data_IF_164132188435
#
_entry.id   IF_164132188435
#
_cell.length_a   1.000
_cell.length_b   1.000
_cell.length_c   1.000
_cell.angle_alpha   90.00
_cell.angle_beta   90.00
_cell.angle_gamma   90.00
#
_symmetry.space_group_name_H-M   'P 1'
#
loop_
_entity.id
_entity.type
_entity.pdbx_description
1 polymer ?
#
# COMPACT_ATOMS: atom_id res chain seq x y z
N UNK A 1 -10.40 26.70 -13.45
CA UNK A 1 -9.28 27.05 -12.78
C UNK A 1 -8.10 26.29 -13.62
N UNK A 2 -6.73 27.11 -13.55
CA UNK A 2 -6.03 26.05 -14.27
C UNK A 2 -5.02 24.91 -13.62
N UNK A 3 -5.15 23.78 -14.03
CA UNK A 3 -4.60 22.81 -13.55
C UNK A 3 -2.74 22.67 -13.58
N UNK A 4 -2.04 22.22 -12.86
CA UNK A 4 -0.34 22.07 -12.95
C UNK A 4 -0.55 21.16 -14.30
N UNK A 5 0.76 21.57 -15.11
CA UNK A 5 0.85 20.74 -16.42
C UNK A 5 0.92 18.81 -16.31
N UNK A 6 1.24 18.75 -15.09
CA UNK A 6 1.30 17.16 -15.11
C UNK A 6 0.32 16.63 -14.36
N UNK A 7 -1.16 17.28 -14.11
CA UNK A 7 -2.18 16.54 -14.49
C UNK A 7 -2.81 15.98 -15.58
N UNK A 8 -2.11 16.79 -16.57
CA UNK A 8 -2.80 16.21 -18.42
C UNK A 8 -1.64 14.61 -18.42
N UNK A 9 -1.01 14.09 -17.29
CA UNK A 9 -0.72 12.89 -17.68
C UNK A 9 -1.41 11.49 -16.87
N UNK A 10 -1.99 11.84 -15.47
CA UNK A 10 -2.51 10.74 -15.07
C UNK A 10 -3.92 10.54 -16.06
N UNK A 11 -3.80 9.07 -16.13
CA UNK A 11 -4.83 7.74 -16.62
C UNK A 11 -5.90 7.59 -15.56
N UNK A 12 -7.26 7.06 -16.04
CA UNK A 12 -8.12 6.51 -15.13
C UNK A 12 -7.64 5.21 -14.89
N UNK A 13 -7.71 4.49 -13.64
CA UNK A 13 -7.58 3.55 -13.28
C UNK A 13 -8.74 2.31 -13.26
N UNK A 14 -8.05 1.66 -14.23
CA UNK A 14 -9.54 0.87 -14.95
C UNK A 14 -9.97 -0.06 -14.76
N UNK A 15 -9.15 -0.98 -13.72
CA UNK A 15 -9.50 -2.01 -12.95
C UNK A 15 -11.19 -1.56 -12.00
N UNK A 16 -11.37 -0.53 -11.69
CA UNK A 16 -12.81 0.21 -10.79
C UNK A 16 -13.50 0.95 -12.05
N UNK A 17 -13.19 1.10 -13.24
CA UNK A 17 -14.09 1.22 -14.15
C UNK A 17 -15.08 0.09 -14.79
N UNK A 18 -14.29 -1.46 -14.37
CA UNK A 18 -14.81 -2.66 -14.75
C UNK A 18 -15.74 -3.04 -13.56
N UNK A 19 -14.82 -3.06 -12.07
CA UNK A 19 -15.73 -3.05 -10.95
C UNK A 19 -17.21 -1.80 -11.05
N UNK A 20 -17.23 -0.91 -11.60
CA UNK A 20 -18.70 -0.50 -11.63
C UNK A 20 -19.06 -1.03 -12.45
N UNK A 21 -19.16 -1.69 -13.97
CA UNK A 21 -19.74 -2.33 -14.74
C UNK A 21 -20.28 -3.19 -14.11
N UNK A 22 -19.12 -4.09 -13.73
CA UNK A 22 -19.53 -5.52 -12.82
C UNK A 22 -20.99 -5.35 -12.06
N UNK A 23 -20.66 -4.02 -11.46
CA UNK A 23 -22.21 -4.29 -10.58
C UNK A 23 -23.22 -3.22 -11.21
N UNK A 24 -23.40 -2.99 -12.15
CA UNK A 24 -24.26 -2.60 -12.68
C UNK A 24 -25.43 -3.97 -13.87
N UNK A 25 -23.97 -4.77 -13.99
CA UNK A 25 -25.02 -6.04 -14.47
C UNK A 25 -25.04 -7.12 -13.18
N UNK A 26 -24.91 -7.16 -12.25
CA UNK A 26 -25.09 -7.56 -11.17
C UNK A 26 -26.91 -7.10 -10.58
N UNK A 27 -26.90 -5.95 -10.60
CA UNK A 27 -28.36 -5.23 -10.23
C UNK A 27 -28.83 -5.67 -11.52
N UNK A 28 -28.56 -5.67 -12.63
CA UNK A 28 -29.90 -6.34 -13.70
C UNK A 28 -30.09 -7.86 -13.27
N UNK A 29 -29.72 -8.61 -12.47
CA UNK A 29 -29.61 -10.18 -12.39
C UNK A 29 -29.03 -10.80 -12.91
N UNK A 30 -27.61 -10.39 -13.33
CA UNK A 30 -26.57 -11.67 -13.88
C UNK A 30 -25.60 -11.87 -12.77
N UNK A 31 -25.50 -13.02 -12.91
CA UNK A 31 -24.66 -13.44 -12.00
C UNK A 31 -23.10 -12.92 -12.91
N UNK A 32 -21.73 -12.48 -11.98
CA UNK A 32 -20.77 -12.14 -12.82
C UNK A 32 -19.39 -12.78 -11.66
N UNK A 33 -18.12 -13.32 -11.98
CA UNK A 33 -17.28 -13.48 -11.57
C UNK A 33 -16.16 -12.54 -11.60
N UNK A 34 -15.79 -12.05 -10.62
CA UNK A 34 -15.15 -10.75 -10.31
C UNK A 34 -13.66 -11.12 -10.97
N UNK A 35 -12.80 -10.69 -11.75
CA UNK A 35 -11.08 -11.30 -11.96
C UNK A 35 -10.53 -9.78 -12.40
N UNK A 36 -10.81 -8.58 -11.32
CA UNK A 36 -10.64 -7.06 -12.08
C UNK A 36 -9.79 -7.01 -10.91
N UNK A 37 -10.14 -7.46 -9.71
CA UNK A 37 -9.51 -6.64 -8.31
C UNK A 37 -8.35 -7.61 -7.76
N UNK A 38 -7.48 -6.62 -7.26
CA UNK A 38 -6.03 -7.20 -7.14
C UNK A 38 -6.32 -7.65 -6.01
N UNK A 39 -6.74 -7.12 -4.91
CA UNK A 39 -6.94 -7.36 -3.54
C UNK A 39 -7.35 -9.17 -2.90
N UNK A 40 -6.63 -9.38 -1.92
CA UNK A 40 -7.03 -10.86 -1.24
C UNK A 40 -8.36 -10.72 -1.33
N UNK A 41 -9.45 -12.06 -1.10
CA UNK A 41 -10.62 -12.40 -0.61
C UNK A 41 -10.92 -12.50 0.39
N UNK A 42 -10.00 -12.68 1.43
CA UNK A 42 -9.87 -13.73 3.12
C UNK A 42 -9.70 -12.22 3.71
N UNK A 43 -10.46 -12.06 4.88
CA UNK A 43 -9.89 -10.94 5.59
C UNK A 43 -8.58 -10.67 6.57
N UNK A 44 -8.44 -9.54 7.26
CA UNK A 44 -6.58 -9.08 7.99
C UNK A 44 -7.05 -10.26 9.43
N UNK A 45 -5.89 -10.98 9.12
CA UNK A 45 -5.78 -12.37 10.27
C UNK A 45 -6.22 -11.59 11.61
N UNK A 46 -6.75 -12.30 12.35
CA UNK A 46 -7.33 -12.12 14.13
C UNK A 46 -6.07 -11.78 14.78
N UNK A 47 -4.86 -12.09 14.88
CA UNK A 47 -3.55 -12.18 15.27
C UNK A 47 -3.43 -10.30 15.14
N UNK A 48 -3.75 -9.90 13.92
CA UNK A 48 -3.00 -8.53 13.80
C UNK A 48 -4.05 -7.66 14.30
N UNK A 49 -5.42 -7.97 13.86
CA UNK A 49 -6.26 -7.06 14.81
C UNK A 49 -6.42 -6.79 15.70
N UNK A 50 -6.42 -7.80 16.42
CA UNK A 50 -6.40 -8.34 18.06
C UNK A 50 -4.80 -6.45 17.99
N UNK A 51 -3.65 -7.41 18.07
CA UNK A 51 -2.62 -6.23 18.31
C UNK A 51 -2.93 -4.59 17.86
N UNK A 52 -3.53 -4.13 17.14
CA UNK A 52 -3.99 -2.83 16.20
C UNK A 52 -4.94 -2.52 17.53
N UNK A 53 -5.80 -3.55 17.70
CA UNK A 53 -6.82 -2.77 18.88
C UNK A 53 -6.12 -2.37 20.27
N UNK A 54 -5.43 -3.31 20.82
CA UNK A 54 -4.14 -3.45 21.63
C UNK A 54 -3.71 -2.21 21.62
N UNK A 55 -3.02 -1.43 20.41
CA UNK A 55 -2.28 -0.72 20.53
C UNK A 55 -2.86 1.44 20.48
N UNK A 56 -4.43 0.31 19.70
CA UNK A 56 -5.63 1.91 20.04
C UNK A 56 -5.46 2.01 21.95
N UNK A 57 -5.88 1.23 22.44
CA UNK A 57 -5.93 0.88 23.54
C UNK A 57 -5.16 1.43 24.77
N UNK A 58 -4.04 1.44 23.76
CA UNK A 58 -2.53 1.81 24.78
C UNK A 58 -2.26 2.88 24.49
N UNK A 59 -2.98 3.57 23.79
CA UNK A 59 -2.80 5.24 23.29
C UNK A 59 -1.50 5.30 22.40
N UNK A 60 -1.43 4.37 21.58
CA UNK A 60 -0.18 4.45 20.66
C UNK A 60 -0.70 5.22 19.18
N UNK A 61 -1.59 6.66 19.13
CA UNK A 61 -1.74 7.48 18.42
C UNK A 61 -1.38 8.88 18.16
N UNK A 62 -0.13 9.08 18.70
CA UNK A 62 1.14 10.00 18.21
C UNK A 62 1.87 9.96 17.21
N UNK A 63 2.00 10.73 16.96
CA UNK A 63 3.42 10.95 15.71
C UNK A 63 4.89 9.63 16.16
N UNK A 64 5.17 9.16 15.48
CA UNK A 64 6.03 7.95 14.91
C UNK A 64 7.25 8.84 14.16
N UNK A 65 8.62 8.31 14.35
CA UNK A 65 9.60 8.82 13.44
C UNK A 65 9.24 8.40 12.17
N UNK A 66 9.67 9.43 11.36
CA UNK A 66 9.22 9.67 10.26
C UNK A 66 9.62 8.35 9.24
N UNK A 67 11.22 7.62 9.68
CA UNK A 67 10.89 6.53 8.89
C UNK A 67 10.14 4.88 9.53
N UNK A 68 9.65 5.14 10.87
CA UNK A 68 8.83 4.26 11.13
C UNK A 68 9.25 3.61 12.71
N UNK A 69 8.66 3.12 13.37
CA UNK A 69 9.15 2.96 14.55
C UNK A 69 10.05 1.75 14.64
N UNK A 70 11.27 1.99 15.70
CA UNK A 70 12.08 0.92 15.34
C UNK A 70 12.32 -0.78 15.86
N UNK A 71 10.64 -0.82 16.05
CA UNK A 71 10.44 -2.56 16.22
C UNK A 71 10.00 -2.68 14.92
N UNK A 72 9.35 -2.35 14.27
CA UNK A 72 8.41 -2.44 12.54
C UNK A 72 9.89 -2.77 11.91
N UNK A 73 10.78 -1.57 11.80
CA UNK A 73 12.04 -1.70 10.92
C UNK A 73 12.79 -2.58 11.21
N UNK A 74 13.42 -3.43 12.72
CA UNK A 74 13.98 -4.68 12.81
C UNK A 74 13.07 -5.85 12.25
N UNK A 75 12.25 -5.93 12.96
CA UNK A 75 11.17 -6.88 11.95
C UNK A 75 11.30 -7.07 10.20
N UNK A 76 10.85 -6.16 9.66
CA UNK A 76 11.40 -6.46 8.52
C UNK A 76 12.36 -6.46 7.91
N UNK A 77 13.31 -5.88 8.58
CA UNK A 77 14.80 -6.34 8.21
C UNK A 77 15.16 -7.89 8.33
N UNK A 78 14.67 -8.38 9.51
CA UNK A 78 14.89 -9.40 9.92
C UNK A 78 14.37 -11.08 8.95
N UNK A 79 13.14 -10.25 8.74
CA UNK A 79 12.32 -11.61 7.37
C UNK A 79 12.81 -10.91 6.74
N UNK A 80 13.50 -9.79 5.70
CA UNK A 80 13.60 -10.15 4.51
C UNK A 80 15.35 -11.01 4.60
N UNK A 81 15.87 -10.58 5.36
CA UNK A 81 17.38 -11.41 5.68
C UNK A 81 16.98 -12.83 5.87
N UNK A 82 15.75 -13.05 6.76
CA UNK A 82 15.60 -14.36 6.52
C UNK A 82 15.71 -15.32 5.07
N UNK A 83 14.48 -14.58 4.48
CA UNK A 83 13.57 -14.76 3.51
C UNK A 83 13.92 -14.83 2.10
N UNK A 84 14.96 -13.83 2.07
CA UNK A 84 15.73 -13.31 0.89
C UNK A 84 17.46 -13.21 0.76
N UNK A 85 17.50 -13.76 1.77
CA UNK A 85 18.86 -14.54 2.06
C UNK A 85 20.35 -13.13 2.04
N UNK A 86 19.72 -11.60 2.05
CA UNK A 86 20.57 -10.77 1.79
C UNK A 86 20.52 -10.02 3.51
N UNK A 87 21.65 -9.53 3.62
CA UNK A 87 22.04 -8.93 4.76
C UNK A 87 20.90 -7.25 4.58
N UNK A 88 20.23 -7.24 5.60
CA UNK A 88 19.60 -5.84 5.42
C UNK A 88 19.54 -5.18 7.12
N UNK A 89 19.75 -4.53 7.15
CA UNK A 89 20.43 -3.25 8.57
C UNK A 89 18.93 -2.93 8.44
N UNK A 90 18.14 -2.53 9.82
CA UNK A 90 16.92 -1.56 9.82
C UNK A 90 17.23 -0.33 9.70
N UNK A 91 18.56 0.05 9.51
CA UNK A 91 18.91 1.96 9.06
C UNK A 91 18.59 1.83 7.58
N UNK A 92 18.18 1.09 6.75
CA UNK A 92 17.98 0.08 5.29
C UNK A 92 16.56 0.49 5.25
N UNK A 93 15.41 0.53 6.37
CA UNK A 93 14.32 0.39 6.07
C UNK A 93 13.23 1.57 6.60
N UNK A 94 12.09 1.68 5.49
CA UNK A 94 11.42 2.93 5.74
C UNK A 94 9.77 2.36 5.44
N UNK A 95 9.27 2.45 6.44
CA UNK A 95 7.71 2.37 6.24
C UNK A 95 6.66 3.12 5.97
N UNK A 96 6.14 2.98 5.18
CA UNK A 96 5.23 3.97 3.67
C UNK A 96 3.96 3.64 4.13
N UNK A 97 2.65 4.52 4.02
CA UNK A 97 1.45 3.97 3.82
C UNK A 97 1.10 2.91 2.24
N UNK A 98 1.75 1.57 2.33
CA UNK A 98 1.41 0.90 1.32
C UNK A 98 2.70 1.01 0.45
N UNK A 99 2.67 -0.04 -0.46
CA UNK A 99 3.64 0.16 -1.49
C UNK A 99 3.77 1.10 -2.53
N UNK A 100 2.56 1.89 -3.13
CA UNK A 100 2.85 3.23 -3.42
C UNK A 100 2.97 4.13 -3.75
N UNK A 101 3.16 4.77 -2.22
CA UNK A 101 3.95 5.73 -2.01
C UNK A 101 5.40 5.71 -2.14
N UNK A 102 5.73 5.28 -2.02
CA UNK A 102 7.50 4.42 -2.06
C UNK A 102 7.91 3.87 -3.11
N UNK A 103 7.41 3.35 -4.39
CA UNK A 103 7.51 4.05 -6.20
C UNK A 103 7.32 5.09 -6.65
N UNK A 104 6.56 5.88 -5.89
CA UNK A 104 6.06 7.38 -6.25
C UNK A 104 7.38 8.46 -5.66
N UNK A 105 7.77 8.26 -4.83
CA UNK A 105 9.15 9.15 -3.69
C UNK A 105 10.18 8.06 -4.05
N UNK A 106 10.35 7.11 -4.16
CA UNK A 106 12.25 6.47 -5.23
C UNK A 106 12.13 7.01 -7.32
N UNK A 107 11.33 7.04 -7.51
CA UNK A 107 10.76 7.99 -8.88
C UNK A 107 11.13 9.41 -8.50
N UNK A 108 10.69 10.22 -7.80
CA UNK A 108 10.60 11.40 -7.36
C UNK A 108 12.55 11.84 -6.75
N UNK A 109 12.94 11.10 -5.90
CA UNK A 109 14.27 10.90 -5.58
C UNK A 109 15.28 10.81 -6.55
N UNK A 110 15.12 10.02 -7.34
CA UNK A 110 16.39 9.47 -8.11
C UNK A 110 16.33 9.52 -9.83
N UNK A 111 14.64 9.78 -10.20
CA UNK A 111 14.49 10.01 -11.62
C UNK A 111 14.55 11.59 -12.05
N UNK A 112 15.33 12.04 -13.44
CA UNK A 112 15.30 13.47 -13.73
C UNK A 112 14.61 13.35 -15.00
N UNK A 113 14.33 14.92 -15.68
CA UNK A 113 13.48 14.83 -16.96
C UNK A 113 14.71 14.25 -17.82
N UNK A 114 13.94 12.82 -18.60
CA UNK A 114 14.52 12.33 -20.04
C UNK A 114 15.57 11.14 -19.14
N UNK A 115 15.35 10.69 -18.12
CA UNK A 115 16.05 9.33 -17.56
C UNK A 115 14.73 8.26 -18.00
#
# INVERSE_FOLDING_TARGET
MKLATRMSRLGTETAFEMLTKARALEAQGREIVHLEIGEPDFDTPSNIVEAAVKALREGQTHYTPSAGIPQIREAIAAEISTTRGIEVNPGQVVVTPGGKPIMFFTILALCEKSD
#
